data_IF_053653285780
#
_entry.id   IF_053653285780
#
_cell.length_a   1.000
_cell.length_b   1.000
_cell.length_c   1.000
_cell.angle_alpha   90.00
_cell.angle_beta   90.00
_cell.angle_gamma   90.00
#
_symmetry.space_group_name_H-M   'P 1'
#
loop_
_entity.id
_entity.type
_entity.pdbx_description
1 polymer ?
#
# COMPACT_ATOMS: atom_id res chain seq x y z
N UNK A 1 -38.02 -60.06 12.12
CA UNK A 1 -37.78 -59.59 11.50
C UNK A 1 -38.24 -58.23 11.11
N UNK A 2 -38.13 -57.06 11.56
CA UNK A 2 -38.86 -55.69 11.33
C UNK A 2 -37.36 -54.87 11.19
N UNK A 3 -37.21 -54.42 10.67
CA UNK A 3 -36.08 -53.45 10.34
C UNK A 3 -36.44 -52.23 9.94
N UNK A 4 -36.51 -50.93 11.05
CA UNK A 4 -36.69 -49.33 10.97
C UNK A 4 -36.07 -48.42 9.69
N UNK A 5 -36.84 -48.25 9.20
CA UNK A 5 -36.28 -47.05 7.71
C UNK A 5 -36.98 -45.87 8.24
N UNK A 6 -36.39 -45.00 9.45
CA UNK A 6 -36.28 -44.02 9.52
C UNK A 6 -35.05 -43.49 9.18
N UNK A 7 -35.05 -42.55 8.37
CA UNK A 7 -33.66 -41.86 8.25
C UNK A 7 -33.55 -41.96 6.53
N UNK A 8 -34.33 -41.06 5.99
CA UNK A 8 -34.04 -40.58 4.66
C UNK A 8 -34.24 -39.10 4.16
N UNK A 9 -34.80 -38.34 5.15
CA UNK A 9 -34.95 -37.02 4.43
C UNK A 9 -34.51 -35.77 5.39
N UNK A 10 -33.07 -36.22 5.59
CA UNK A 10 -32.55 -34.85 6.32
C UNK A 10 -30.88 -34.53 5.59
N UNK A 11 -30.75 -35.05 4.27
CA UNK A 11 -29.34 -35.32 3.51
C UNK A 11 -29.14 -34.26 2.63
N UNK A 12 -30.08 -34.07 1.63
CA UNK A 12 -29.87 -32.76 0.92
C UNK A 12 -29.84 -31.01 1.27
N UNK A 13 -30.43 -30.39 1.70
CA UNK A 13 -30.46 -29.31 2.69
C UNK A 13 -29.19 -29.19 2.88
N UNK A 14 -28.45 -29.48 4.11
CA UNK A 14 -27.43 -28.66 4.82
C UNK A 14 -26.31 -28.55 3.10
N UNK A 15 -26.26 -29.52 2.31
CA UNK A 15 -25.30 -29.56 1.03
C UNK A 15 -25.14 -28.18 0.46
N UNK A 16 -26.23 -27.48 0.80
CA UNK A 16 -26.86 -26.33 -0.80
C UNK A 16 -26.41 -25.02 0.01
N UNK A 17 -26.03 -24.69 1.16
CA UNK A 17 -25.98 -23.59 2.04
C UNK A 17 -24.30 -23.22 2.29
N UNK A 18 -23.54 -24.52 2.17
CA UNK A 18 -22.21 -24.40 1.75
C UNK A 18 -21.86 -23.93 0.54
N UNK A 19 -22.68 -24.08 -0.60
CA UNK A 19 -22.00 -23.44 -1.72
C UNK A 19 -21.89 -22.19 -1.83
N UNK A 20 -22.98 -21.82 -1.45
CA UNK A 20 -23.25 -19.95 -1.72
C UNK A 20 -21.95 -18.98 -1.15
N UNK A 21 -21.59 -19.82 0.09
CA UNK A 21 -20.50 -18.52 0.80
C UNK A 21 -19.12 -18.75 0.63
N UNK A 22 -18.74 -19.77 -0.16
CA UNK A 22 -17.55 -19.43 -0.70
C UNK A 22 -17.42 -18.24 -1.46
N UNK A 23 -16.79 -16.82 -0.58
CA UNK A 23 -16.43 -16.06 -0.65
C UNK A 23 -14.81 -16.01 -1.63
N UNK A 24 -15.33 -15.16 -2.59
CA UNK A 24 -13.76 -14.94 -3.39
C UNK A 24 -12.61 -14.88 -2.57
N UNK A 25 -11.89 -15.90 -2.85
CA UNK A 25 -10.37 -15.97 -2.18
C UNK A 25 -10.00 -15.32 -3.29
N UNK A 26 -9.73 -13.94 -3.34
CA UNK A 26 -8.72 -13.40 -3.82
C UNK A 26 -7.13 -14.12 -3.78
N UNK A 27 -6.82 -15.02 -3.85
CA UNK A 27 -5.52 -14.79 -3.87
C UNK A 27 -4.50 -13.70 -4.33
N UNK A 28 -5.15 -12.99 -4.11
CA UNK A 28 -3.52 -11.48 -3.73
C UNK A 28 -2.66 -12.18 -2.95
N UNK A 29 -2.46 -13.34 -2.69
CA UNK A 29 -0.74 -13.70 -2.32
C UNK A 29 -0.43 -13.55 -3.74
N UNK A 30 -0.08 -12.19 -3.53
CA UNK A 30 1.36 -11.74 -4.68
C UNK A 30 2.59 -12.38 -3.67
N UNK A 31 3.02 -13.39 -3.77
CA UNK A 31 4.07 -13.61 -3.30
C UNK A 31 5.42 -12.86 -3.12
N UNK A 32 5.46 -12.34 -1.85
CA UNK A 32 6.17 -11.23 -1.33
C UNK A 32 8.06 -12.10 -2.06
N UNK A 33 8.37 -11.82 -3.17
CA UNK A 33 9.42 -11.82 -3.38
C UNK A 33 9.92 -10.52 -2.70
N UNK A 34 11.52 -10.42 -2.41
CA UNK A 34 12.28 -10.18 -1.55
C UNK A 34 12.26 -8.76 -1.86
N UNK A 35 11.29 -7.90 -0.90
CA UNK A 35 11.28 -6.49 -0.29
C UNK A 35 11.35 -5.76 -1.73
N UNK A 36 11.02 -5.02 -2.97
CA UNK A 36 11.93 -5.03 -3.84
C UNK A 36 10.94 -3.39 -3.61
N UNK A 37 12.24 -2.40 -3.42
CA UNK A 37 11.77 -1.17 -3.14
C UNK A 37 10.70 -0.56 -4.38
N UNK A 38 9.59 -0.27 -4.04
CA UNK A 38 8.46 0.27 -4.66
C UNK A 38 8.76 0.92 -5.54
N UNK A 39 10.21 2.16 -5.56
CA UNK A 39 10.75 2.53 -6.34
C UNK A 39 11.26 1.86 -7.83
N UNK A 40 11.42 0.50 -7.77
CA UNK A 40 12.06 -0.53 -8.70
C UNK A 40 10.56 -0.92 -9.35
N UNK A 41 9.68 -0.89 -8.44
CA UNK A 41 8.21 -1.52 -9.21
C UNK A 41 7.23 -0.18 -10.23
N UNK A 42 7.83 1.00 -9.78
CA UNK A 42 7.50 2.12 -10.64
C UNK A 42 8.34 2.71 -12.08
N UNK A 43 9.25 1.90 -12.45
CA UNK A 43 10.44 1.59 -13.30
C UNK A 43 9.50 2.46 -14.69
N UNK A 44 8.55 1.76 -15.31
CA UNK A 44 7.71 1.47 -16.42
C UNK A 44 7.11 2.37 -16.54
N UNK A 45 6.43 2.64 -15.28
CA UNK A 45 5.74 3.56 -15.35
C UNK A 45 6.20 5.54 -15.26
N UNK A 46 7.28 5.44 -14.40
CA UNK A 46 7.80 6.83 -14.62
C UNK A 46 8.52 7.35 -15.95
N UNK A 47 8.61 5.41 -16.94
CA UNK A 47 9.03 6.53 -18.16
C UNK A 47 7.83 6.46 -19.21
N UNK A 48 6.90 5.73 -18.56
CA UNK A 48 5.40 6.27 -19.58
C UNK A 48 4.75 7.57 -18.99
N UNK A 49 4.61 7.99 -18.21
CA UNK A 49 3.88 8.88 -17.62
C UNK A 49 4.46 10.08 -17.47
N UNK A 50 5.97 10.08 -17.10
CA UNK A 50 6.66 11.27 -16.64
C UNK A 50 8.47 11.36 -17.49
N UNK A 51 8.18 10.59 -18.48
CA UNK A 51 9.64 10.66 -19.49
C UNK A 51 10.68 11.65 -19.77
N UNK A 52 9.87 13.24 -19.10
CA UNK A 52 10.56 14.50 -19.32
C UNK A 52 11.38 15.09 -18.06
N UNK A 53 11.17 14.04 -16.87
CA UNK A 53 11.51 14.86 -15.66
C UNK A 53 13.01 14.48 -15.66
N UNK A 54 13.51 16.07 -15.24
CA UNK A 54 14.94 16.23 -15.21
C UNK A 54 15.48 15.71 -13.46
N UNK A 55 15.12 15.61 -12.79
CA UNK A 55 15.28 15.79 -11.69
C UNK A 55 14.40 14.73 -10.71
N UNK A 56 14.76 13.46 -9.20
CA UNK A 56 13.65 12.99 -8.61
C UNK A 56 12.61 13.76 -7.87
N UNK A 57 13.09 15.10 -7.60
CA UNK A 57 11.90 15.93 -7.59
C UNK A 57 10.63 16.11 -8.50
N UNK A 58 11.01 16.13 -9.49
CA UNK A 58 10.54 16.70 -10.50
C UNK A 58 9.50 15.18 -11.13
N UNK A 59 10.32 14.05 -11.37
CA UNK A 59 9.64 12.75 -11.30
C UNK A 59 8.57 12.68 -10.76
N UNK A 60 8.68 12.44 -9.14
CA UNK A 60 7.84 12.30 -8.32
C UNK A 60 7.12 13.34 -8.16
N UNK A 61 7.25 14.39 -8.45
CA UNK A 61 6.35 15.42 -8.44
C UNK A 61 5.09 15.63 -9.80
N UNK A 62 5.73 14.99 -11.16
CA UNK A 62 4.83 14.40 -12.29
C UNK A 62 4.23 13.38 -11.84
N UNK A 63 4.75 12.15 -11.59
CA UNK A 63 4.14 10.90 -10.90
C UNK A 63 3.08 11.41 -9.90
N UNK A 64 3.26 12.09 -8.87
CA UNK A 64 1.63 12.62 -8.18
C UNK A 64 0.61 12.93 -9.03
N UNK A 65 1.33 13.97 -9.98
CA UNK A 65 0.27 15.25 -10.78
C UNK A 65 -0.57 13.77 -11.37
N UNK A 66 -0.16 12.70 -12.00
CA UNK A 66 -0.89 12.00 -12.77
C UNK A 66 -0.95 10.53 -12.26
N UNK A 67 -1.74 10.27 -10.77
CA UNK A 67 -1.03 8.71 -9.99
C UNK A 67 -2.41 7.66 -10.75
N UNK A 68 -3.67 8.18 -11.34
CA UNK A 68 -4.74 7.80 -12.17
C UNK A 68 -3.88 7.30 -13.55
N UNK A 69 -2.70 7.67 -14.13
CA UNK A 69 -2.39 7.71 -15.39
C UNK A 69 -1.53 6.28 -14.92
N UNK A 70 -1.31 5.61 -13.56
CA UNK A 70 -0.29 4.90 -12.90
C UNK A 70 -0.61 3.19 -13.58
N UNK A 71 -0.66 2.64 -14.54
CA UNK A 71 -1.00 1.54 -14.70
C UNK A 71 -0.87 0.44 -13.18
N UNK A 72 0.94 0.39 -13.16
CA UNK A 72 0.86 -0.64 -11.88
C UNK A 72 0.21 -0.10 -10.71
N UNK A 73 -0.78 -0.92 -10.25
CA UNK A 73 -1.47 -0.77 -9.13
C UNK A 73 -0.29 -0.81 -7.87
N UNK A 74 0.27 -1.02 -7.85
CA UNK A 74 1.43 -1.30 -6.51
C UNK A 74 1.95 -0.20 -6.61
N UNK A 75 2.61 0.60 -8.13
CA UNK A 75 3.13 1.89 -7.90
C UNK A 75 2.02 2.79 -7.79
N UNK A 76 0.91 2.92 -7.86
CA UNK A 76 -0.13 3.78 -8.12
C UNK A 76 -0.89 3.95 -6.28
N UNK A 77 -0.96 3.30 -5.75
CA UNK A 77 -0.90 2.90 -4.53
C UNK A 77 0.45 3.67 -3.56
N UNK A 78 1.24 3.47 -3.89
CA UNK A 78 2.47 3.86 -3.04
C UNK A 78 2.84 5.40 -3.46
N UNK A 79 2.71 5.85 -4.90
CA UNK A 79 2.53 7.05 -5.19
C UNK A 79 1.78 8.03 -4.70
N UNK A 80 0.02 7.56 -4.19
CA UNK A 80 -0.84 8.03 -3.77
C UNK A 80 -0.34 8.43 -2.47
N UNK A 81 0.16 7.24 -1.34
CA UNK A 81 0.77 7.07 0.07
C UNK A 81 1.84 7.99 0.01
N UNK A 82 2.73 8.16 -1.19
CA UNK A 82 3.74 9.43 -0.93
C UNK A 82 3.44 10.96 -1.14
N UNK A 83 2.66 11.05 -1.96
CA UNK A 83 2.00 12.22 -1.83
C UNK A 83 0.67 12.52 -0.41
N UNK A 84 0.38 11.74 -0.21
CA UNK A 84 -0.62 12.26 1.44
C UNK A 84 0.41 12.61 2.15
N UNK A 85 1.34 11.33 2.35
CA UNK A 85 2.51 11.56 3.28
C UNK A 85 3.83 12.88 3.26
N UNK A 86 3.70 13.35 1.74
CA UNK A 86 4.57 14.25 1.55
C UNK A 86 3.90 15.90 1.94
N UNK A 87 2.38 16.25 1.80
CA UNK A 87 1.71 17.03 2.40
C UNK A 87 1.78 17.64 3.69
N UNK A 88 1.91 15.98 4.69
CA UNK A 88 2.09 16.26 6.27
C UNK A 88 3.28 16.46 6.61
N UNK A 89 4.64 16.12 6.02
CA UNK A 89 5.86 16.59 6.12
C UNK A 89 5.80 17.91 5.49
N UNK A 90 5.28 18.27 4.75
CA UNK A 90 5.25 19.89 4.05
C UNK A 90 4.63 20.77 5.36
N UNK A 91 3.59 20.53 5.89
CA UNK A 91 2.77 21.21 6.31
C UNK A 91 3.94 21.60 8.15
N UNK A 92 5.07 20.77 8.62
CA UNK A 92 5.45 21.23 9.23
C UNK A 92 6.77 22.33 9.09
N UNK A 93 6.75 22.14 7.89
CA UNK A 93 7.92 23.64 7.06
C UNK A 93 9.26 23.30 7.41
N UNK A 94 10.07 22.01 8.50
CA UNK A 94 10.90 22.35 9.35
C UNK A 94 11.87 20.92 8.08
N UNK A 95 11.61 20.64 7.54
CA UNK A 95 11.81 19.25 6.62
C UNK A 95 12.59 19.83 4.82
N UNK A 96 13.75 19.57 4.88
CA UNK A 96 14.75 20.02 4.01
C UNK A 96 14.31 18.61 3.15
N UNK A 97 14.05 19.24 1.38
CA UNK A 97 13.82 18.51 0.53
C UNK A 97 14.99 18.42 -0.74
N UNK A 98 16.08 18.03 -0.86
CA UNK A 98 16.82 17.57 -2.10
C UNK A 98 16.39 17.09 -3.06
N UNK A 99 16.47 17.68 -3.70
CA UNK A 99 16.50 17.30 -5.51
C UNK A 99 16.37 15.81 -5.63
N UNK A 100 17.86 15.52 -5.54
CA UNK A 100 17.94 14.13 -5.71
C UNK A 100 17.33 13.15 -4.55
N UNK A 101 17.18 13.06 -3.44
CA UNK A 101 16.86 12.48 -2.46
C UNK A 101 15.51 12.34 -1.89
N UNK A 102 14.25 12.98 -2.42
CA UNK A 102 13.11 13.58 -2.18
C UNK A 102 12.01 12.47 -1.65
N UNK A 103 11.70 11.11 -1.62
CA UNK A 103 11.41 10.22 -1.00
C UNK A 103 11.80 9.81 0.14
N UNK A 104 13.36 10.06 0.28
CA UNK A 104 14.41 9.59 1.43
C UNK A 104 14.10 10.40 2.28
N UNK A 105 14.24 11.73 1.91
CA UNK A 105 13.77 13.16 3.20
C UNK A 105 12.67 13.11 3.36
N UNK A 106 11.28 12.35 2.70
CA UNK A 106 10.16 12.95 3.39
C UNK A 106 9.86 11.50 4.79
N UNK A 107 10.73 10.50 3.67
CA UNK A 107 10.58 9.42 5.03
C UNK A 107 11.32 9.71 6.26
N UNK A 108 12.48 10.14 6.15
CA UNK A 108 13.23 10.58 7.24
C UNK A 108 12.67 12.04 8.26
N UNK A 109 12.00 12.81 7.41
CA UNK A 109 11.04 13.95 8.11
C UNK A 109 9.65 13.56 8.99
N UNK A 110 9.11 12.38 8.58
CA UNK A 110 8.09 11.56 8.94
C UNK A 110 8.36 11.16 10.11
N UNK A 111 9.57 10.60 10.59
CA UNK A 111 9.99 9.52 11.32
C UNK A 111 10.04 10.81 12.84
N UNK A 112 9.86 12.27 12.55
CA UNK A 112 9.92 13.09 13.21
C UNK A 112 9.34 13.39 13.92
N UNK A 113 8.05 13.46 13.58
CA UNK A 113 6.40 13.57 13.19
C UNK A 113 5.66 12.53 14.54
N UNK A 114 5.33 13.09 15.37
CA UNK A 114 4.57 12.34 16.59
C UNK A 114 3.57 11.54 15.25
N UNK A 115 2.99 10.68 15.43
CA UNK A 115 1.88 9.30 14.52
C UNK A 115 0.21 10.01 14.48
N UNK A 116 0.04 10.85 15.73
CA UNK A 116 -1.01 11.00 15.79
C UNK A 116 -1.48 12.70 14.90
N UNK A 117 -0.46 12.92 14.65
CA UNK A 117 -0.14 13.99 13.56
C UNK A 117 0.32 13.80 12.17
N UNK A 118 -0.12 12.72 12.12
CA UNK A 118 0.15 12.33 10.46
C UNK A 118 -1.08 11.42 9.91
N UNK A 119 -1.80 12.00 9.28
CA UNK A 119 -2.88 11.85 8.22
C UNK A 119 -3.42 10.59 8.40
N UNK A 120 -4.57 9.87 8.31
CA UNK A 120 -5.20 8.45 8.38
C UNK A 120 -4.26 8.03 6.76
N UNK A 121 -4.96 8.70 5.61
CA UNK A 121 -4.54 8.71 4.34
C UNK A 121 -2.60 8.35 4.52
N UNK A 122 -1.88 9.10 5.02
CA UNK A 122 -0.50 8.59 4.94
C UNK A 122 -0.53 7.72 5.67
N UNK A 123 -0.87 7.08 7.12
CA UNK A 123 -0.77 6.07 7.67
C UNK A 123 -0.69 4.92 7.42
N UNK A 124 -2.15 4.88 6.72
CA UNK A 124 -2.56 3.97 6.10
C UNK A 124 -1.78 3.14 4.64
N UNK A 125 -0.79 3.97 4.27
CA UNK A 125 -0.19 3.69 3.11
C UNK A 125 1.00 2.81 3.28
N UNK A 126 0.62 1.90 1.87
CA UNK A 126 2.20 1.44 1.90
C UNK A 126 3.33 2.42 2.23
N UNK A 127 3.97 3.68 1.53
CA UNK A 127 5.12 4.58 1.53
C UNK A 127 5.49 4.39 2.85
N UNK A 128 3.86 4.47 3.70
CA UNK A 128 4.65 4.94 5.75
C UNK A 128 4.90 3.56 6.13
N UNK A 129 3.89 2.30 5.96
CA UNK A 129 4.13 1.05 6.29
C UNK A 129 5.77 0.79 6.96
N UNK A 130 7.04 1.00 6.35
CA UNK A 130 8.33 0.82 6.59
C UNK A 130 8.82 1.64 7.45
N UNK A 131 8.19 2.80 7.70
CA UNK A 131 8.12 4.10 8.85
C UNK A 131 8.01 3.50 10.03
N UNK A 132 6.81 2.89 10.07
CA UNK A 132 5.78 2.57 11.21
C UNK A 132 6.58 1.62 11.91
N UNK A 133 6.83 0.28 10.92
CA UNK A 133 7.78 -0.78 11.40
C UNK A 133 8.79 -0.40 12.40
N UNK A 134 9.92 0.61 11.55
CA UNK A 134 10.58 1.06 12.08
C UNK A 134 10.71 1.78 13.84
N UNK A 135 9.41 3.25 13.62
CA UNK A 135 9.15 3.40 15.24
C UNK A 135 8.74 2.64 16.28
N UNK A 136 7.98 1.75 15.72
CA UNK A 136 7.73 0.39 16.91
C UNK A 136 8.68 -0.27 17.49
N UNK A 137 9.72 -0.77 16.41
CA UNK A 137 10.85 -1.13 17.16
C UNK A 137 11.96 -0.64 17.62
N UNK A 138 11.29 1.04 17.67
CA UNK A 138 12.29 1.55 18.73
C UNK A 138 11.65 1.79 19.75
N UNK A 139 10.63 1.94 19.92
CA UNK A 139 9.50 2.46 21.05
C UNK A 139 9.55 0.54 22.04
N UNK A 140 9.83 -0.95 21.61
CA UNK A 140 10.14 -1.90 21.95
C UNK A 140 10.99 -2.10 22.88
N UNK A 141 12.37 -1.12 22.81
CA UNK A 141 13.11 -1.17 23.82
C UNK A 141 13.18 0.16 24.67
#
# INVERSE_FOLDING_TARGET
MRRNTFLADVAPAVLLVCFLCGVVLNTAAHIEGPRMSPVLQCSEDFSLVCAGSTSTRNLWGCMMKNADKISNELCREYVIGFYACTRDAEKRGSCVYPAADYATSVRRCLRTIPEDRISEECRSSRFYSPIAELIAAKRGY
#
